data_IF_533128130059
#
_entry.id   IF_533128130059
#
_cell.length_a   1.000
_cell.length_b   1.000
_cell.length_c   1.000
_cell.angle_alpha   90.00
_cell.angle_beta   90.00
_cell.angle_gamma   90.00
#
_symmetry.space_group_name_H-M   'P 1'
#
loop_
_entity.id
_entity.type
_entity.pdbx_description
1 polymer ?
#
# COMPACT_ATOMS: atom_id res chain seq x y z
N UNK A 1 -27.78 -49.61 -4.25
CA UNK A 1 -28.23 -48.55 -2.87
C UNK A 1 -27.55 -47.89 -1.72
N UNK A 2 -26.38 -48.78 -1.24
CA UNK A 2 -25.26 -48.72 -0.46
C UNK A 2 -24.28 -47.62 -1.22
N UNK A 3 -24.05 -48.35 -2.45
CA UNK A 3 -23.43 -47.54 -3.23
C UNK A 3 -23.48 -46.59 -3.71
N UNK A 4 -24.84 -46.11 -3.80
CA UNK A 4 -25.44 -44.79 -4.48
C UNK A 4 -25.39 -43.52 -3.11
N UNK A 5 -25.75 -44.37 -1.75
CA UNK A 5 -25.70 -42.84 -0.90
C UNK A 5 -24.21 -42.67 -0.17
N UNK A 6 -23.16 -43.59 -0.51
CA UNK A 6 -21.89 -43.50 -0.02
C UNK A 6 -21.46 -42.71 -1.47
N UNK A 7 -21.77 -42.47 -2.80
CA UNK A 7 -21.49 -41.63 -3.68
C UNK A 7 -21.92 -40.41 -3.41
N UNK A 8 -23.36 -40.26 -2.99
CA UNK A 8 -24.10 -39.09 -2.70
C UNK A 8 -23.46 -38.11 -1.08
N UNK A 9 -22.77 -39.33 -0.42
CA UNK A 9 -22.08 -38.47 0.52
C UNK A 9 -20.85 -37.88 0.40
N UNK A 10 -20.13 -38.27 -0.32
CA UNK A 10 -19.08 -37.46 -1.30
C UNK A 10 -18.84 -36.75 -1.84
N UNK A 11 -20.00 -36.54 -2.41
CA UNK A 11 -20.44 -35.33 -3.55
C UNK A 11 -20.30 -34.54 -2.50
N UNK A 12 -21.24 -34.77 -1.31
CA UNK A 12 -21.41 -33.52 -0.51
C UNK A 12 -20.44 -33.14 0.52
N UNK A 13 -19.42 -33.95 0.26
CA UNK A 13 -18.53 -33.43 0.97
C UNK A 13 -17.40 -32.09 0.08
N UNK A 14 -17.36 -32.73 -1.16
CA UNK A 14 -16.67 -32.22 -2.14
C UNK A 14 -16.95 -30.82 -2.68
N UNK A 15 -18.72 -30.49 -2.40
CA UNK A 15 -19.22 -29.64 -2.42
C UNK A 15 -19.12 -28.48 -1.26
N UNK A 16 -19.66 -29.07 -0.36
CA UNK A 16 -19.19 -28.42 1.01
C UNK A 16 -17.79 -27.69 0.81
N UNK A 17 -16.78 -28.59 0.51
CA UNK A 17 -15.74 -27.84 0.59
C UNK A 17 -14.85 -26.95 -0.30
N UNK A 18 -15.83 -27.01 -1.55
CA UNK A 18 -15.44 -26.21 -2.57
C UNK A 18 -16.19 -24.71 -2.07
N UNK A 19 -17.17 -25.28 -1.49
CA UNK A 19 -17.85 -23.84 -1.34
C UNK A 19 -17.06 -22.72 0.11
N UNK A 20 -16.51 -23.79 0.62
CA UNK A 20 -15.59 -23.06 1.67
C UNK A 20 -14.54 -22.38 1.20
N UNK A 21 -13.90 -23.59 0.07
CA UNK A 21 -12.64 -22.27 -0.45
C UNK A 21 -12.94 -21.22 -1.39
N UNK A 22 -14.70 -21.34 -2.35
CA UNK A 22 -15.08 -20.30 -2.47
C UNK A 22 -15.01 -19.05 -1.93
N UNK A 23 -15.39 -19.28 -0.67
CA UNK A 23 -15.68 -18.05 0.58
C UNK A 23 -14.79 -17.46 0.63
N UNK A 24 -13.56 -18.53 1.26
CA UNK A 24 -11.98 -17.76 1.20
C UNK A 24 -11.79 -16.51 0.23
N UNK A 25 -11.41 -17.52 -0.81
CA UNK A 25 -11.10 -16.30 -2.51
C UNK A 25 -11.66 -15.38 -2.35
N UNK A 26 -13.56 -15.42 -2.43
CA UNK A 26 -14.09 -14.25 -2.11
C UNK A 26 -13.52 -13.01 -1.29
N UNK A 27 -13.33 -13.86 -0.01
CA UNK A 27 -12.97 -12.99 1.19
C UNK A 27 -11.24 -12.02 1.20
N UNK A 28 -10.56 -12.91 0.10
CA UNK A 28 -8.97 -12.29 -0.05
C UNK A 28 -9.08 -11.46 -1.53
N UNK A 29 -9.89 -11.78 -2.59
CA UNK A 29 -10.71 -10.96 -2.89
C UNK A 29 -10.88 -9.68 -3.21
N UNK A 30 -11.88 -9.33 -1.81
CA UNK A 30 -12.45 -8.20 -1.63
C UNK A 30 -11.20 -7.39 -0.44
N UNK A 31 -10.68 -7.79 -0.07
CA UNK A 31 -9.54 -7.58 0.76
C UNK A 31 -8.39 -6.91 -0.72
N UNK A 32 -7.84 -7.52 -1.77
CA UNK A 32 -7.48 -7.29 -2.35
C UNK A 32 -7.97 -5.83 -3.23
N UNK A 33 -8.87 -6.06 -3.68
CA UNK A 33 -9.76 -4.79 -4.28
C UNK A 33 -9.67 -3.74 -3.56
N UNK A 34 -9.59 -3.72 -1.68
CA UNK A 34 -9.67 -2.58 -1.55
C UNK A 34 -8.27 -2.32 -0.76
N UNK A 35 -7.70 -3.17 -1.00
CA UNK A 35 -5.57 -2.66 -0.93
C UNK A 35 -5.41 -1.81 -2.66
N UNK A 36 -5.57 -2.15 -3.51
CA UNK A 36 -5.70 -1.95 -4.89
C UNK A 36 -6.27 -0.70 -4.99
N UNK A 37 -7.58 -0.57 -4.28
CA UNK A 37 -8.26 0.55 -4.65
C UNK A 37 -7.30 1.66 -3.44
N UNK A 38 -6.93 1.20 -2.65
CA UNK A 38 -6.09 2.49 -1.39
C UNK A 38 -4.89 2.73 -2.02
N UNK A 39 -4.70 1.96 -2.80
CA UNK A 39 -2.98 1.76 -3.26
C UNK A 39 -3.37 2.97 -4.42
N UNK A 40 -3.97 2.41 -5.48
CA UNK A 40 -3.97 3.00 -6.43
C UNK A 40 -5.55 4.23 -7.22
N UNK A 41 -6.08 4.44 -5.93
CA UNK A 41 -7.10 5.85 -5.46
C UNK A 41 -6.51 6.97 -5.88
N UNK A 42 -5.12 7.50 -5.20
CA UNK A 42 -5.35 8.62 -4.70
C UNK A 42 -4.22 9.40 -6.07
N UNK A 43 -4.62 10.75 -6.22
CA UNK A 43 -4.26 11.44 -7.39
C UNK A 43 -2.55 11.13 -7.22
N UNK A 44 -2.56 11.63 -8.52
CA UNK A 44 -0.71 11.19 -9.22
C UNK A 44 0.12 12.49 -8.64
N UNK A 45 -0.85 13.37 -7.62
CA UNK A 45 0.10 14.28 -6.52
C UNK A 45 0.52 13.64 -5.21
N UNK A 46 0.46 12.58 -5.11
CA UNK A 46 0.68 11.74 -3.72
C UNK A 46 2.02 10.90 -4.33
N UNK A 47 2.93 10.98 -5.38
CA UNK A 47 3.77 10.65 -5.17
C UNK A 47 4.91 11.81 -4.64
N UNK A 48 6.07 11.43 -3.63
CA UNK A 48 6.95 11.77 -3.55
C UNK A 48 8.52 11.50 -3.98
N UNK A 49 9.83 12.27 -4.55
CA UNK A 49 10.49 11.78 -5.01
C UNK A 49 11.46 12.43 -4.04
N UNK A 50 12.71 11.47 -3.99
CA UNK A 50 14.05 12.01 -2.94
C UNK A 50 15.23 11.76 -3.90
N UNK A 51 16.13 12.28 -3.76
CA UNK A 51 17.45 12.44 -4.33
C UNK A 51 18.16 12.26 -2.99
N UNK A 52 19.04 10.89 -3.36
CA UNK A 52 19.86 10.31 -2.35
C UNK A 52 21.23 10.15 -2.84
N UNK A 53 22.26 10.80 -2.60
CA UNK A 53 23.32 10.99 -3.19
C UNK A 53 23.43 10.78 -4.96
N UNK A 54 22.53 11.36 -5.70
CA UNK A 54 22.56 11.37 -7.30
C UNK A 54 21.47 10.24 -7.13
N UNK A 55 21.18 8.94 -6.84
CA UNK A 55 19.73 8.14 -6.94
C UNK A 55 18.42 8.37 -6.60
N UNK A 56 17.51 8.89 -7.84
CA UNK A 56 16.14 8.94 -7.49
C UNK A 56 15.65 7.46 -6.71
N UNK A 57 14.82 8.15 -6.00
CA UNK A 57 13.75 7.10 -5.29
C UNK A 57 12.15 7.60 -4.62
N UNK A 58 11.25 7.12 -5.18
CA UNK A 58 10.15 7.69 -5.32
C UNK A 58 9.32 6.63 -4.16
N UNK A 59 8.32 7.41 -3.60
CA UNK A 59 7.51 6.53 -2.72
C UNK A 59 6.18 7.51 -2.76
N UNK A 60 5.01 6.60 -2.03
CA UNK A 60 3.66 7.76 -1.79
C UNK A 60 3.88 8.39 -0.55
N UNK A 61 3.34 9.20 -0.75
CA UNK A 61 3.09 10.13 0.68
C UNK A 61 2.26 9.44 1.77
N UNK A 62 1.36 9.14 1.46
CA UNK A 62 0.69 7.77 2.37
C UNK A 62 1.44 7.50 3.03
N UNK A 63 2.65 6.48 2.23
CA UNK A 63 3.78 5.63 3.61
C UNK A 63 4.43 6.57 4.30
N UNK A 64 4.84 7.58 3.50
CA UNK A 64 5.59 8.44 4.92
C UNK A 64 4.28 8.64 6.24
N UNK A 65 3.58 9.01 6.10
CA UNK A 65 2.52 9.56 6.67
C UNK A 65 1.67 7.97 7.94
N UNK A 66 2.53 6.68 7.60
CA UNK A 66 1.99 5.75 8.16
C UNK A 66 1.60 5.90 10.14
N UNK A 67 2.81 6.40 10.33
CA UNK A 67 3.10 6.54 11.68
C UNK A 67 2.27 8.21 12.42
N UNK A 68 1.59 8.32 13.02
CA UNK A 68 1.12 9.15 13.09
C UNK A 68 2.05 9.64 14.19
N UNK A 69 1.47 11.20 13.90
CA UNK A 69 2.53 12.49 15.32
C UNK A 69 4.29 12.29 14.89
N UNK A 70 4.45 11.75 13.84
CA UNK A 70 5.99 11.44 13.59
C UNK A 70 6.08 13.00 13.06
N UNK A 71 7.80 12.84 13.03
CA UNK A 71 8.41 14.54 12.51
C UNK A 71 7.99 14.47 10.50
N UNK A 72 7.78 12.55 10.13
CA UNK A 72 7.84 12.29 8.61
C UNK A 72 6.04 12.18 8.57
N UNK A 73 5.20 12.18 9.11
CA UNK A 73 3.63 12.55 8.93
C UNK A 73 3.69 14.30 9.14
N UNK A 74 3.85 14.74 9.72
CA UNK A 74 3.95 15.93 9.95
C UNK A 74 4.12 17.28 8.79
N UNK A 75 5.70 16.54 8.18
CA UNK A 75 6.33 17.33 7.10
C UNK A 75 5.25 16.73 5.50
N UNK A 76 4.95 15.56 5.82
CA UNK A 76 3.79 15.53 4.48
C UNK A 76 2.36 16.16 4.68
N UNK A 77 2.22 16.09 5.36
CA UNK A 77 0.29 16.32 5.89
C UNK A 77 0.09 17.44 5.17
N UNK A 78 -1.10 17.26 4.78
CA UNK A 78 -2.12 17.74 3.37
C UNK A 78 -1.72 19.58 3.92
N UNK A 79 -2.33 19.99 5.00
CA UNK A 79 -2.32 21.61 5.21
C UNK A 79 -0.65 22.22 4.33
N UNK A 80 0.84 21.62 5.17
CA UNK A 80 2.01 22.12 4.74
C UNK A 80 2.62 21.46 3.17
N UNK A 81 2.03 20.51 2.80
CA UNK A 81 2.22 20.03 1.62
C UNK A 81 1.81 20.70 0.69
N UNK A 82 0.10 21.14 0.94
CA UNK A 82 -0.50 22.23 -0.65
C UNK A 82 0.16 23.68 -0.22
N UNK A 83 0.95 23.60 0.86
CA UNK A 83 1.43 25.45 1.31
C UNK A 83 2.93 25.44 -0.18
N UNK A 84 3.55 24.11 0.12
CA UNK A 84 4.76 24.26 -0.72
C UNK A 84 4.73 23.82 -2.30
N UNK A 85 3.16 23.54 -2.58
CA UNK A 85 2.83 23.84 -3.86
C UNK A 85 1.87 25.09 -4.39
N UNK A 86 1.88 25.72 -3.57
CA UNK A 86 1.57 27.07 -3.83
C UNK A 86 2.42 28.16 -3.73
N UNK A 87 3.50 27.95 -3.02
CA UNK A 87 4.66 28.58 -3.54
C UNK A 87 5.81 28.30 -4.35
N UNK A 88 5.04 27.64 -5.59
CA UNK A 88 5.01 27.36 -6.87
C UNK A 88 6.67 26.61 -6.96
N UNK A 89 6.47 25.40 -6.09
CA UNK A 89 7.64 24.40 -5.92
C UNK A 89 7.58 23.27 -6.14
N UNK A 90 6.09 22.75 -6.76
CA UNK A 90 5.59 21.74 -7.74
C UNK A 90 4.86 22.55 -8.38
N UNK A 91 4.97 22.75 -9.94
CA UNK A 91 4.43 22.68 -11.35
C UNK A 91 4.27 21.00 -11.50
N UNK A 92 2.62 21.05 -11.80
CA UNK A 92 2.01 19.34 -12.46
C UNK A 92 2.36 18.73 -13.24
N UNK A 93 3.66 18.83 -13.78
CA UNK A 93 4.98 18.30 -14.53
C UNK A 93 5.81 17.36 -13.50
N UNK A 94 6.74 18.17 -12.49
CA UNK A 94 8.03 17.88 -12.20
C UNK A 94 8.15 18.06 -10.67
N UNK A 95 7.57 17.22 -9.94
CA UNK A 95 7.85 17.25 -8.65
C UNK A 95 9.53 17.47 -7.91
N UNK A 96 9.93 18.68 -7.37
CA UNK A 96 11.24 18.63 -7.38
C UNK A 96 11.64 17.39 -6.35
N UNK A 97 12.81 16.65 -6.60
CA UNK A 97 12.91 15.76 -5.65
C UNK A 97 13.71 16.71 -4.36
N UNK A 98 13.19 15.43 -3.18
CA UNK A 98 13.47 16.06 -1.73
C UNK A 98 15.05 15.71 -1.72
N UNK A 99 16.56 16.22 -1.34
CA UNK A 99 17.82 15.78 -1.07
C UNK A 99 18.11 15.34 0.61
N UNK A 100 18.20 13.55 0.22
CA UNK A 100 18.54 13.06 1.26
C UNK A 100 19.85 13.03 1.68
N UNK A 101 20.28 14.04 2.78
CA UNK A 101 22.27 13.74 2.79
C UNK A 101 22.10 12.64 4.04
N UNK A 102 21.68 11.22 3.33
CA UNK A 102 22.18 10.14 4.26
C UNK A 102 22.53 8.80 3.02
N UNK A 103 23.06 7.66 3.94
CA UNK A 103 23.29 7.03 2.98
C UNK A 103 22.25 6.13 2.16
N UNK A 104 22.71 5.88 0.95
CA UNK A 104 21.75 5.39 0.04
C UNK A 104 20.83 3.40 0.62
N UNK A 105 21.95 2.98 1.29
CA UNK A 105 21.26 1.71 1.25
C UNK A 105 20.77 2.03 2.73
N UNK A 106 21.07 2.82 4.11
CA UNK A 106 20.40 3.12 4.94
C UNK A 106 18.65 3.79 4.36
N UNK A 107 18.92 4.14 3.88
CA UNK A 107 17.69 5.57 3.57
C UNK A 107 16.54 4.29 2.78
N UNK A 108 17.37 3.40 1.47
CA UNK A 108 16.54 2.59 1.31
C UNK A 108 15.80 1.50 2.05
N UNK A 109 16.49 1.45 2.96
CA UNK A 109 16.14 0.21 4.58
C UNK A 109 14.81 0.73 4.67
N UNK A 110 14.86 1.81 5.21
CA UNK A 110 13.68 2.69 5.72
C UNK A 110 12.93 2.66 5.13
N UNK A 111 12.67 3.08 4.08
CA UNK A 111 11.61 3.58 2.78
C UNK A 111 11.33 1.77 2.44
N UNK A 112 12.02 0.82 2.38
CA UNK A 112 11.15 -0.22 2.57
C UNK A 112 10.58 -0.86 3.76
N UNK A 113 10.74 -0.50 4.96
CA UNK A 113 10.49 -0.91 6.08
C UNK A 113 9.05 -0.14 5.90
N UNK A 114 8.79 1.10 5.87
CA UNK A 114 7.59 1.52 5.73
C UNK A 114 6.70 1.45 4.67
N UNK A 115 7.16 0.94 3.45
CA UNK A 115 6.42 0.24 2.31
C UNK A 115 5.89 -1.46 2.65
N UNK A 116 6.81 -2.15 3.32
CA UNK A 116 6.11 -3.24 3.84
C UNK A 116 4.65 -2.71 5.22
N UNK A 117 5.44 -1.92 6.31
CA UNK A 117 4.21 -1.87 7.07
C UNK A 117 2.89 -0.94 6.67
N UNK A 118 2.55 -0.58 5.23
CA UNK A 118 1.55 -0.05 4.81
C UNK A 118 1.32 -1.46 4.02
N UNK A 119 2.05 -2.20 3.33
CA UNK A 119 1.15 -3.79 3.04
C UNK A 119 0.64 -4.94 3.78
N UNK A 120 1.35 -4.65 5.52
CA UNK A 120 1.22 -5.37 6.25
C UNK A 120 -0.26 -4.31 7.20
N UNK A 121 -0.63 -3.56 6.95
CA UNK A 121 -1.85 -2.87 7.67
C UNK A 121 -2.92 -3.71 7.51
N UNK A 122 -3.17 -5.00 8.31
CA UNK A 122 -3.92 -5.48 8.87
C UNK A 122 -4.24 -4.89 10.23
N UNK A 123 -5.22 -4.68 10.51
CA UNK A 123 -6.54 -3.76 11.22
C UNK A 123 -5.70 -3.29 12.49
N UNK A 124 -5.60 -1.92 13.13
CA UNK A 124 -5.08 -1.81 14.78
C UNK A 124 -6.37 -0.61 14.55
#
# INVERSE_FOLDING_TARGET
RSSDLNSLSQEEKLLNTAKEELQRVKRNLEKEQDFIQRVSAQSPNDIVSFDVKGTLMTTKRSTLRIFKGSPLERQFDDATWHEQDRKGMQTKSKSRPIFVDHDLYCFGKILDQLRLKVMSKEEY
#
